data_IF_576662311071
#
_entry.id   IF_576662311071
#
_cell.length_a   1.000
_cell.length_b   1.000
_cell.length_c   1.000
_cell.angle_alpha   90.00
_cell.angle_beta   90.00
_cell.angle_gamma   90.00
#
_symmetry.space_group_name_H-M   'P 1'
#
loop_
_entity.id
_entity.type
_entity.pdbx_description
1 polymer ?
#
# COMPACT_ATOMS: atom_id res chain seq x y z
N UNK A 1 23.23 8.02 5.79
CA UNK A 1 23.69 8.32 7.02
C UNK A 1 24.41 9.41 7.21
N UNK A 2 25.74 9.08 7.20
CA UNK A 2 26.48 10.12 7.34
C UNK A 2 26.43 11.49 6.85
N UNK A 3 25.44 11.50 5.73
CA UNK A 3 25.56 12.44 4.79
C UNK A 3 24.01 13.04 5.70
N UNK A 4 22.82 12.29 5.74
CA UNK A 4 21.45 12.67 6.36
C UNK A 4 22.00 13.59 7.96
N UNK A 5 22.81 12.90 8.59
CA UNK A 5 23.06 13.23 10.27
C UNK A 5 23.80 14.54 9.69
N UNK A 6 24.89 14.92 8.90
CA UNK A 6 25.80 15.64 8.35
C UNK A 6 24.80 17.07 7.92
N UNK A 7 23.81 16.63 7.00
CA UNK A 7 22.80 17.51 6.72
C UNK A 7 21.82 18.30 7.56
N UNK A 8 21.12 16.78 8.99
CA UNK A 8 21.05 17.73 9.62
C UNK A 8 21.13 18.53 10.79
N UNK A 9 22.46 18.10 10.82
CA UNK A 9 23.07 19.07 11.46
C UNK A 9 23.44 20.89 10.83
N UNK A 10 23.36 20.27 9.84
CA UNK A 10 24.11 21.32 8.84
C UNK A 10 22.51 22.55 8.71
N UNK A 11 21.73 22.20 8.70
CA UNK A 11 19.77 22.60 9.03
C UNK A 11 19.57 23.44 10.13
N UNK A 12 20.32 22.10 11.45
CA UNK A 12 20.11 22.88 12.81
C UNK A 12 20.66 23.77 13.19
N UNK A 13 22.06 24.21 12.61
CA UNK A 13 23.33 25.20 12.72
C UNK A 13 22.32 26.29 11.77
N UNK A 14 21.77 26.04 10.96
CA UNK A 14 21.47 27.12 9.70
C UNK A 14 22.74 27.56 8.77
N UNK A 15 23.52 26.62 8.59
CA UNK A 15 24.54 26.81 7.42
C UNK A 15 24.23 26.00 5.85
N UNK A 16 22.55 25.56 5.68
CA UNK A 16 22.63 25.03 4.92
C UNK A 16 21.19 25.40 4.13
N UNK A 17 20.91 25.67 3.23
CA UNK A 17 19.15 25.83 3.04
C UNK A 17 18.68 24.66 1.86
N UNK A 18 19.31 23.24 2.30
CA UNK A 18 18.92 21.97 2.04
C UNK A 18 17.65 21.23 2.75
N UNK A 19 16.73 21.23 2.39
CA UNK A 19 15.33 20.79 2.96
C UNK A 19 15.98 19.35 3.16
N UNK A 20 15.61 18.58 4.21
CA UNK A 20 15.52 17.07 4.13
C UNK A 20 14.22 16.55 3.41
N UNK A 21 14.62 16.29 2.48
CA UNK A 21 13.48 15.45 1.69
C UNK A 21 12.57 14.18 2.10
N UNK A 22 13.41 13.40 2.51
CA UNK A 22 13.17 11.57 3.74
C UNK A 22 14.01 11.79 3.74
N UNK A 23 14.25 10.41 4.79
CA UNK A 23 15.19 9.59 5.35
C UNK A 23 15.84 8.59 4.17
N UNK A 24 15.60 8.11 3.32
CA UNK A 24 16.32 7.29 2.41
C UNK A 24 16.12 7.55 1.10
N UNK A 25 16.96 7.43 0.39
CA UNK A 25 17.21 7.73 -0.98
C UNK A 25 16.70 6.31 -1.65
N UNK A 26 15.81 6.65 -2.87
CA UNK A 26 14.70 6.32 -3.92
C UNK A 26 15.77 5.58 -5.04
N UNK A 27 16.67 6.08 -5.58
CA UNK A 27 16.87 5.53 -6.57
C UNK A 27 17.59 4.52 -7.08
N UNK A 28 18.12 3.49 -6.01
CA UNK A 28 17.80 2.09 -6.24
C UNK A 28 16.35 1.08 -6.18
N UNK A 29 15.44 1.61 -5.70
CA UNK A 29 13.92 1.46 -6.05
C UNK A 29 13.73 1.95 -7.69
N UNK A 30 13.89 3.00 -8.03
CA UNK A 30 13.61 3.65 -9.27
C UNK A 30 14.44 2.96 -10.13
N UNK A 31 15.49 2.17 -9.74
CA UNK A 31 16.39 0.98 -10.74
C UNK A 31 15.31 -0.08 -11.21
N UNK A 32 15.20 -0.80 -10.23
CA UNK A 32 14.51 -1.86 -9.80
C UNK A 32 13.34 -1.84 -10.75
N UNK A 33 12.57 -0.95 -10.46
CA UNK A 33 10.96 -0.63 -10.89
C UNK A 33 11.58 -0.28 -12.50
N UNK A 34 12.04 0.28 -12.95
CA UNK A 34 12.69 0.46 -13.95
C UNK A 34 13.08 -0.79 -15.13
N UNK A 35 13.49 -1.76 -14.70
CA UNK A 35 14.05 -2.87 -15.28
C UNK A 35 13.29 -4.07 -14.97
N UNK A 36 12.57 -4.19 -13.63
CA UNK A 36 11.94 -5.25 -13.44
C UNK A 36 10.24 -5.38 -14.14
N UNK A 37 9.44 -4.39 -14.79
CA UNK A 37 8.65 -3.79 -15.23
C UNK A 37 8.67 -4.30 -16.63
N UNK A 38 8.21 -4.62 -17.51
CA UNK A 38 8.02 -4.77 -18.76
C UNK A 38 6.92 -3.74 -18.82
N UNK A 39 7.21 -2.05 -19.15
CA UNK A 39 5.94 -1.18 -19.13
C UNK A 39 5.00 -1.34 -20.49
N UNK A 40 6.19 -2.04 -21.91
CA UNK A 40 5.96 -2.06 -23.48
C UNK A 40 4.60 -3.09 -23.26
N UNK A 41 5.06 -4.39 -22.86
CA UNK A 41 4.25 -5.46 -22.52
C UNK A 41 2.85 -5.18 -21.66
N UNK A 42 2.97 -4.06 -20.58
CA UNK A 42 1.37 -3.26 -19.93
C UNK A 42 0.95 -2.82 -20.55
N UNK A 43 1.20 -1.54 -21.68
CA UNK A 43 0.34 -1.02 -22.41
C UNK A 43 0.21 -1.96 -23.69
N UNK A 44 0.69 -3.14 -24.29
CA UNK A 44 0.19 -3.62 -25.08
C UNK A 44 -0.49 -4.72 -24.44
N UNK A 45 -0.79 -4.89 -23.13
CA UNK A 45 -2.35 -5.85 -22.62
C UNK A 45 -3.15 -5.32 -22.64
N UNK A 46 -2.92 -3.75 -22.52
CA UNK A 46 -4.25 -2.80 -22.46
C UNK A 46 -4.75 -2.58 -23.40
N UNK A 47 -3.79 -2.37 -24.70
CA UNK A 47 -4.26 -2.27 -25.79
C UNK A 47 -4.89 -3.61 -26.65
N UNK A 48 -4.53 -4.78 -26.45
CA UNK A 48 -5.13 -5.96 -27.14
C UNK A 48 -6.53 -6.69 -26.23
N UNK A 49 -6.56 -5.62 -25.18
CA UNK A 49 -7.49 -6.05 -24.06
C UNK A 49 -7.91 -7.38 -23.41
N UNK A 50 -6.08 -7.72 -23.25
CA UNK A 50 -5.89 -8.85 -22.36
C UNK A 50 -5.71 -8.26 -20.47
N UNK A 51 -5.71 -6.33 -20.21
CA UNK A 51 -6.31 -5.87 -19.54
C UNK A 51 -7.01 -4.53 -19.54
N UNK A 52 -8.32 -4.92 -18.96
CA UNK A 52 -9.23 -3.80 -19.36
C UNK A 52 -9.16 -2.16 -18.50
N UNK A 53 -7.75 -2.24 -17.87
CA UNK A 53 -7.38 -0.94 -16.59
C UNK A 53 -6.42 -1.33 -16.05
N UNK A 54 -5.41 -0.51 -15.64
CA UNK A 54 -4.54 -0.20 -14.42
C UNK A 54 -4.97 0.90 -13.78
N UNK A 55 -4.68 0.84 -12.40
CA UNK A 55 -4.45 2.29 -11.77
C UNK A 55 -3.54 2.07 -10.60
N UNK A 56 -3.08 3.15 -10.32
CA UNK A 56 -2.04 3.54 -9.53
C UNK A 56 -2.26 4.78 -8.81
N UNK A 57 -2.24 4.18 -7.80
CA UNK A 57 -3.19 5.76 -6.73
C UNK A 57 -1.83 6.37 -6.07
N UNK A 58 -1.65 7.52 -6.12
CA UNK A 58 -0.96 8.99 -5.38
C UNK A 58 -1.78 9.83 -4.57
N UNK A 59 -0.92 10.57 -3.53
CA UNK A 59 -1.91 11.58 -2.70
C UNK A 59 -0.98 12.77 -3.38
N UNK A 60 -1.64 13.67 -3.35
CA UNK A 60 -1.12 15.38 -3.85
C UNK A 60 -0.93 15.68 -2.43
N UNK A 61 0.44 15.91 -2.48
CA UNK A 61 1.13 16.67 -0.99
C UNK A 61 0.52 18.17 -0.29
N UNK A 62 -0.07 18.59 -1.83
CA UNK A 62 -0.53 20.07 -0.81
C UNK A 62 -2.02 19.51 -0.78
N UNK A 63 -2.93 19.21 -1.64
CA UNK A 63 -4.29 19.16 -1.43
C UNK A 63 -4.91 17.89 -0.70
N UNK A 64 -3.67 17.37 -0.70
CA UNK A 64 -4.50 15.39 0.02
C UNK A 64 -5.34 15.17 -0.83
N UNK A 65 -5.40 15.61 -2.14
CA UNK A 65 -6.29 14.57 -2.95
C UNK A 65 -5.87 13.37 -3.36
N UNK A 66 -6.24 12.55 -3.21
CA UNK A 66 -6.20 10.80 -3.86
C UNK A 66 -6.55 10.86 -5.26
N UNK A 67 -5.14 10.84 -6.14
CA UNK A 67 -5.47 10.58 -7.52
C UNK A 67 -4.79 9.06 -8.10
N UNK A 68 -5.72 8.73 -8.86
CA UNK A 68 -5.77 7.43 -9.56
C UNK A 68 -5.35 7.73 -10.46
N UNK A 69 -4.00 7.53 -10.80
CA UNK A 69 -3.47 7.56 -12.03
C UNK A 69 -3.94 6.31 -13.01
N UNK A 70 -5.10 6.04 -14.00
CA UNK A 70 -5.81 5.29 -14.40
C UNK A 70 -5.21 5.48 -16.26
N UNK A 71 -4.73 4.40 -16.84
CA UNK A 71 -4.46 3.68 -17.94
C UNK A 71 -5.16 2.68 -18.47
N UNK A 72 -6.25 2.75 -19.27
CA UNK A 72 -7.41 2.22 -19.66
C UNK A 72 -8.09 1.64 -20.88
N UNK A 73 -8.81 0.82 -21.53
CA UNK A 73 -9.26 0.42 -23.01
C UNK A 73 -10.53 1.53 -23.30
N UNK A 74 -10.11 3.18 -23.73
CA UNK A 74 -11.20 3.80 -23.76
C UNK A 74 -12.47 3.78 -22.71
N UNK A 75 -12.34 3.32 -21.16
CA UNK A 75 -12.62 3.86 -20.14
C UNK A 75 -13.43 4.99 -20.06
N UNK A 76 -14.85 4.86 -19.76
CA UNK A 76 -14.73 6.23 -18.72
C UNK A 76 -15.15 6.22 -17.34
N UNK A 77 -13.66 7.09 -17.23
CA UNK A 77 -13.27 7.36 -16.07
C UNK A 77 -14.16 7.81 -15.01
N UNK A 78 -14.60 6.78 -14.21
CA UNK A 78 -15.76 7.28 -12.75
C UNK A 78 -15.17 8.75 -12.27
N UNK A 79 -16.38 9.14 -12.16
CA UNK A 79 -16.18 10.50 -11.76
C UNK A 79 -17.01 10.67 -10.35
N UNK A 80 -16.22 10.52 -9.16
CA UNK A 80 -16.03 10.55 -8.07
C UNK A 80 -17.32 12.03 -7.23
N UNK A 81 -18.27 11.53 -6.53
CA UNK A 81 -19.80 12.44 -6.05
C UNK A 81 -18.68 13.93 -5.45
N UNK A 82 -19.42 15.47 -5.67
CA UNK A 82 -18.89 16.42 -5.46
C UNK A 82 -18.48 16.49 -3.77
N UNK A 83 -17.44 16.87 -3.06
CA UNK A 83 -16.65 16.78 -1.97
C UNK A 83 -15.99 15.26 -1.39
N UNK A 84 -15.66 14.05 -2.38
CA UNK A 84 -14.90 13.51 -2.53
C UNK A 84 -13.51 13.67 -2.85
N UNK A 85 -12.39 13.19 -2.03
CA UNK A 85 -11.07 14.28 -2.29
C UNK A 85 -10.47 12.90 -3.21
N UNK A 86 -10.83 12.60 -3.79
CA UNK A 86 -9.99 11.71 -4.50
C UNK A 86 -11.41 12.16 -6.39
N UNK A 87 -9.75 11.67 -7.29
CA UNK A 87 -10.07 11.89 -8.97
C UNK A 87 -9.63 10.86 -9.52
N UNK A 88 -10.33 10.48 -10.65
CA UNK A 88 -9.18 9.56 -12.09
C UNK A 88 -8.63 10.37 -12.88
N UNK A 89 -7.66 9.98 -13.36
CA UNK A 89 -6.62 10.80 -14.34
C UNK A 89 -6.41 9.80 -15.37
N UNK A 90 -6.97 10.11 -16.49
CA UNK A 90 -6.22 9.15 -17.79
C UNK A 90 -4.64 10.02 -17.68
N UNK A 91 -3.67 8.58 -17.92
CA UNK A 91 -2.45 8.83 -17.78
C UNK A 91 -1.51 7.56 -18.20
N UNK A 92 -0.63 7.80 -19.37
CA UNK A 92 0.61 6.62 -19.76
C UNK A 92 0.87 6.14 -18.35
N UNK A 93 0.86 5.29 -17.51
CA UNK A 93 1.51 5.07 -16.66
C UNK A 93 2.78 4.35 -16.85
N UNK A 94 3.98 5.07 -15.89
CA UNK A 94 5.34 5.14 -15.76
C UNK A 94 6.17 4.74 -14.62
N UNK A 95 7.13 4.33 -14.56
CA UNK A 95 7.72 4.04 -13.56
C UNK A 95 7.60 5.79 -12.62
N UNK A 96 7.61 7.02 -12.57
CA UNK A 96 7.26 8.08 -12.05
C UNK A 96 5.80 7.42 -11.43
N UNK A 97 5.19 6.90 -11.66
CA UNK A 97 3.72 7.08 -11.04
C UNK A 97 3.77 5.97 -9.92
N UNK A 98 4.16 4.95 -10.39
CA UNK A 98 5.20 3.95 -9.12
C UNK A 98 5.62 4.35 -7.98
N UNK A 99 6.75 5.05 -8.67
CA UNK A 99 7.45 5.70 -7.67
C UNK A 99 6.73 6.99 -6.59
N UNK A 100 5.57 7.46 -7.02
CA UNK A 100 4.63 8.08 -6.54
C UNK A 100 3.98 7.82 -5.73
N UNK A 101 3.26 6.35 -5.97
CA UNK A 101 2.96 5.42 -4.94
C UNK A 101 3.20 4.84 -3.60
N UNK A 102 4.69 4.64 -4.23
CA UNK A 102 5.52 4.21 -2.76
C UNK A 102 5.92 5.06 -2.19
N UNK A 103 6.09 6.53 -2.02
CA UNK A 103 6.68 7.60 -2.02
C UNK A 103 5.97 8.00 -0.16
N UNK A 104 6.43 6.72 0.83
CA UNK A 104 6.22 6.80 2.18
C UNK A 104 6.13 8.22 2.40
N UNK A 105 5.60 8.77 3.24
CA UNK A 105 5.78 10.26 3.89
C UNK A 105 6.71 10.13 5.05
N UNK A 106 8.04 11.29 5.28
CA UNK A 106 9.04 10.74 5.83
C UNK A 106 10.13 10.01 5.46
N UNK A 107 9.42 9.09 5.48
CA UNK A 107 10.54 8.00 4.84
C UNK A 107 11.29 7.92 3.51
N UNK A 108 10.89 7.93 2.67
CA UNK A 108 11.14 8.88 1.68
C UNK A 108 10.69 10.00 0.79
N UNK A 109 11.48 10.61 -0.63
CA UNK A 109 11.30 11.82 -0.97
C UNK A 109 9.89 11.73 -1.24
N UNK A 110 8.91 12.85 -1.56
CA UNK A 110 7.58 12.59 -2.33
C UNK A 110 8.60 13.29 -3.83
N UNK A 111 7.17 12.55 -4.63
CA UNK A 111 7.86 12.46 -6.15
C UNK A 111 6.68 13.22 -7.04
N UNK A 112 7.48 14.09 -8.64
CA UNK A 112 7.00 14.97 -8.90
C UNK A 112 6.44 13.98 -9.92
N UNK A 113 5.38 14.01 -10.56
CA UNK A 113 4.58 13.73 -11.47
C UNK A 113 4.55 14.39 -12.72
N UNK A 114 5.25 14.38 -13.64
CA UNK A 114 4.92 15.65 -14.91
C UNK A 114 4.03 15.63 -15.54
N UNK A 115 3.22 13.91 -16.00
CA UNK A 115 2.44 13.98 -17.05
C UNK A 115 1.20 12.84 -16.44
N UNK A 116 -0.22 13.35 -16.82
CA UNK A 116 -0.63 13.89 -17.70
C UNK A 116 -0.82 15.60 -17.28
N UNK A 117 -0.40 16.44 -17.76
CA UNK A 117 -0.85 18.07 -17.60
C UNK A 117 -1.56 18.05 -16.17
N UNK A 118 -2.49 17.77 -16.37
CA UNK A 118 -3.85 18.39 -15.28
C UNK A 118 -3.89 17.79 -14.17
N UNK A 119 -2.37 16.31 -14.16
CA UNK A 119 -2.21 16.33 -12.82
C UNK A 119 -0.75 16.43 -12.69
N UNK A 120 -0.13 17.46 -12.98
CA UNK A 120 1.61 17.28 -12.71
C UNK A 120 1.23 17.94 -11.15
N UNK A 121 2.39 17.76 -10.22
CA UNK A 121 3.06 17.88 -9.02
C UNK A 121 3.53 17.15 -8.16
N UNK A 122 3.69 17.30 -6.94
CA UNK A 122 4.17 16.64 -6.07
C UNK A 122 3.44 15.52 -5.26
N UNK A 123 3.68 14.04 -5.39
CA UNK A 123 2.75 12.86 -4.58
C UNK A 123 3.43 12.29 -3.63
N UNK A 124 2.89 11.85 -3.00
CA UNK A 124 3.74 10.74 -1.75
C UNK A 124 2.18 9.74 -1.28
N UNK A 125 2.93 8.89 -1.36
CA UNK A 125 2.28 6.91 -1.40
C UNK A 125 0.43 7.15 -1.10
N UNK A 126 -0.35 6.82 -2.19
CA UNK A 126 -1.36 6.69 -2.24
C UNK A 126 -2.21 6.00 -0.58
N UNK A 127 -1.74 5.71 0.24
CA UNK A 127 -2.26 4.48 1.47
C UNK A 127 -2.53 5.70 2.32
N UNK A 128 -1.59 6.90 2.48
CA UNK A 128 -1.68 8.19 2.99
C UNK A 128 -2.99 8.74 3.25
N UNK A 129 -3.72 8.95 2.29
CA UNK A 129 -5.28 8.90 2.29
C UNK A 129 -6.10 7.87 2.17
N UNK A 130 -5.95 7.19 1.03
CA UNK A 130 -6.92 6.02 0.75
C UNK A 130 -7.46 5.41 1.81
N UNK A 131 -8.99 5.78 2.16
CA UNK A 131 -9.76 5.12 3.36
C UNK A 131 -10.15 3.63 2.44
N UNK A 132 -10.00 3.12 1.11
CA UNK A 132 -10.96 2.48 0.67
C UNK A 132 -10.24 1.87 -0.37
N UNK A 133 -9.14 1.04 -0.14
CA UNK A 133 -8.87 0.31 -1.60
C UNK A 133 -9.30 -0.50 -2.31
N UNK A 134 -10.33 -0.90 -2.12
CA UNK A 134 -10.92 -1.90 -2.82
C UNK A 134 -11.95 -0.85 -3.77
N UNK A 135 -12.82 0.40 -3.68
CA UNK A 135 -13.43 1.03 -4.38
C UNK A 135 -12.54 1.56 -5.84
N UNK A 136 -11.16 1.54 -6.06
CA UNK A 136 -11.08 1.73 -7.44
C UNK A 136 -11.37 0.82 -8.26
N UNK A 137 -11.29 -0.23 -7.96
CA UNK A 137 -11.11 -1.46 -8.79
C UNK A 137 -13.06 -1.62 -9.32
N UNK A 138 -13.64 -1.70 -8.21
CA UNK A 138 -15.47 -1.82 -8.13
C UNK A 138 -15.87 -0.61 -9.25
N UNK A 139 -15.11 0.66 -8.77
CA UNK A 139 -15.56 1.63 -9.67
C UNK A 139 -15.07 1.75 -11.11
N UNK A 140 -14.30 1.17 -11.41
CA UNK A 140 -13.07 0.49 -12.83
C UNK A 140 -13.95 -0.61 -13.31
N UNK A 141 -15.44 -0.97 -12.54
CA UNK A 141 -16.24 -2.20 -12.99
C UNK A 141 -15.54 -3.88 -12.55
N UNK A 142 -14.76 -3.97 -11.80
CA UNK A 142 -14.71 -4.84 -11.35
C UNK A 142 -15.51 -6.07 -11.18
N UNK A 143 -16.05 -6.84 -11.74
CA UNK A 143 -17.32 -7.93 -11.58
C UNK A 143 -16.44 -8.92 -9.97
N UNK A 144 -15.66 -9.52 -10.20
CA UNK A 144 -14.61 -10.22 -9.20
C UNK A 144 -13.45 -9.27 -8.30
N UNK A 145 -13.40 -9.47 -7.33
CA UNK A 145 -12.26 -8.83 -5.94
C UNK A 145 -11.62 -10.02 -6.09
N UNK A 146 -9.39 -9.85 -6.13
CA UNK A 146 -8.77 -10.40 -5.67
C UNK A 146 -8.17 -9.49 -4.85
N UNK A 147 -8.45 -9.54 -3.65
CA UNK A 147 -7.41 -8.41 -2.93
C UNK A 147 -6.37 -9.50 -2.43
N UNK A 148 -4.97 -8.82 -2.40
CA UNK A 148 -4.12 -9.28 -1.49
C UNK A 148 -3.52 -8.52 -0.47
N UNK A 149 -3.42 -8.64 0.80
CA UNK A 149 -2.98 -7.45 1.71
C UNK A 149 -1.51 -8.08 2.19
N UNK A 150 -0.63 -6.98 2.87
CA UNK A 150 0.19 -7.18 3.84
C UNK A 150 0.57 -7.68 5.72
N UNK A 151 -0.90 -7.14 5.92
CA UNK A 151 -1.23 -7.33 7.07
C UNK A 151 -2.43 -8.03 7.08
N UNK A 152 -2.24 -8.94 8.32
CA UNK A 152 -3.84 -9.63 8.45
C UNK A 152 -4.90 -9.04 8.73
N UNK A 153 -5.80 -9.64 7.93
CA UNK A 153 -7.14 -9.59 8.32
C UNK A 153 -8.20 -9.87 9.16
N UNK A 154 -7.39 -10.69 9.79
CA UNK A 154 -7.91 -10.90 11.56
C UNK A 154 -7.64 -10.05 12.25
N UNK A 155 -8.58 -9.73 13.20
CA UNK A 155 -8.34 -8.86 14.35
C UNK A 155 -7.08 -8.96 14.93
N UNK A 156 -6.35 -7.97 15.72
CA UNK A 156 -5.22 -8.62 16.40
C UNK A 156 -5.46 -9.61 17.49
N UNK A 157 -4.91 -10.66 18.25
CA UNK A 157 -4.76 -10.66 19.86
C UNK A 157 -4.66 -9.55 20.56
N UNK A 158 -5.79 -9.68 21.66
CA UNK A 158 -5.29 -9.03 22.83
C UNK A 158 -4.30 -9.10 23.40
N UNK A 159 -3.25 -8.88 23.68
CA UNK A 159 -2.20 -8.96 24.83
C UNK A 159 -1.88 -8.01 26.03
N UNK A 160 -2.50 -8.39 27.17
CA UNK A 160 -2.24 -7.39 28.15
C UNK A 160 -1.28 -8.24 28.53
N UNK A 161 -0.32 -8.20 28.20
CA UNK A 161 1.08 -8.00 29.16
C UNK A 161 1.98 -6.91 28.04
N UNK A 162 1.93 -7.05 26.52
CA UNK A 162 2.26 -6.35 25.77
C UNK A 162 2.09 -5.35 26.12
N UNK A 163 0.64 -4.59 26.17
CA UNK A 163 0.06 -3.97 26.21
C UNK A 163 0.37 -2.63 27.86
N UNK A 164 1.17 -3.45 28.73
CA UNK A 164 1.61 -2.47 29.87
C UNK A 164 3.62 -2.35 29.60
N UNK A 165 4.48 -2.65 28.59
CA UNK A 165 5.44 -2.31 28.34
C UNK A 165 5.63 -1.18 27.96
N UNK A 166 6.82 -0.33 28.24
CA UNK A 166 7.13 0.55 27.70
C UNK A 166 7.22 0.96 26.36
N UNK A 167 6.61 1.91 25.44
CA UNK A 167 6.89 2.03 24.42
C UNK A 167 7.66 3.27 24.05
N UNK A 168 8.25 3.04 22.69
CA UNK A 168 9.52 4.50 22.25
C UNK A 168 8.43 4.93 21.27
N UNK A 169 9.70 6.04 20.08
CA UNK A 169 9.13 6.20 18.93
C UNK A 169 9.06 5.22 17.92
N UNK A 170 9.80 4.38 17.67
CA UNK A 170 9.44 3.27 16.50
C UNK A 170 8.11 2.80 17.32
N UNK A 171 7.49 1.94 18.19
CA UNK A 171 6.53 1.79 18.47
C UNK A 171 4.84 2.43 17.88
N UNK A 172 5.73 3.81 17.79
CA UNK A 172 4.57 5.22 17.69
C UNK A 172 4.61 4.99 15.45
N UNK A 173 5.67 4.81 15.21
CA UNK A 173 5.75 5.38 13.97
C UNK A 173 5.07 4.03 13.38
N UNK A 174 5.43 2.67 13.99
CA UNK A 174 5.07 1.34 13.01
C UNK A 174 3.19 1.57 13.62
N UNK A 175 3.00 1.76 14.67
CA UNK A 175 1.31 1.85 14.80
C UNK A 175 0.78 3.19 13.71
N UNK A 176 1.32 3.93 13.60
CA UNK A 176 0.69 5.00 12.55
C UNK A 176 0.66 3.64 11.15
N UNK A 177 2.28 3.42 10.78
CA UNK A 177 2.15 3.01 9.51
C UNK A 177 1.16 1.67 9.12
N UNK A 178 1.18 0.96 10.49
CA UNK A 178 -0.36 -0.03 10.35
C UNK A 178 -1.66 0.58 10.18
N UNK A 179 -1.93 1.43 10.76
CA UNK A 179 -3.56 2.26 10.97
C UNK A 179 -3.57 2.77 9.52
N UNK A 180 -2.42 3.02 8.63
CA UNK A 180 -2.48 3.45 7.24
C UNK A 180 -2.35 2.76 6.17
N UNK A 181 -1.70 1.71 6.26
CA UNK A 181 -1.29 0.34 5.52
C UNK A 181 -2.36 -0.70 5.65
N UNK A 182 -2.82 -1.44 6.42
CA UNK A 182 -3.39 -1.99 6.94
C UNK A 182 -4.89 -2.24 7.10
N UNK A 183 -5.29 -1.14 8.34
CA UNK A 183 -6.83 -0.93 8.53
C UNK A 183 -7.57 -0.66 7.49
N UNK A 184 -7.15 -0.38 6.12
CA UNK A 184 -8.30 0.13 5.35
C UNK A 184 -8.83 -1.09 4.39
N UNK A 185 -7.71 -1.82 4.18
CA UNK A 185 -8.26 -2.79 3.29
C UNK A 185 -9.40 -4.41 4.37
N UNK A 186 -9.07 -4.61 5.92
CA UNK A 186 -9.86 -4.91 6.50
C UNK A 186 -11.39 -4.58 6.24
N UNK A 187 -11.29 -3.49 6.88
CA UNK A 187 -12.49 -2.26 6.25
C UNK A 187 -13.45 -2.83 5.35
N UNK A 188 -12.44 -2.42 4.16
CA UNK A 188 -13.38 -2.61 3.07
C UNK A 188 -14.08 -3.98 2.75
N UNK A 189 -13.20 -4.84 2.76
CA UNK A 189 -13.73 -6.45 2.59
C UNK A 189 -14.84 -6.38 3.63
N UNK A 190 -15.06 -6.07 4.96
CA UNK A 190 -16.19 -6.10 5.67
C UNK A 190 -17.26 -5.72 5.38
N UNK A 191 -17.18 -3.85 4.83
CA UNK A 191 -17.80 -3.65 3.75
C UNK A 191 -18.66 -4.11 2.50
N UNK A 192 -17.68 -4.71 1.96
CA UNK A 192 -17.89 -5.56 0.77
C UNK A 192 -19.24 -6.66 1.01
N UNK A 193 -18.33 -7.69 2.21
CA UNK A 193 -19.26 -8.61 2.46
C UNK A 193 -20.31 -8.08 3.23
N UNK A 194 -20.99 -6.92 3.89
CA UNK A 194 -21.84 -6.57 4.00
C UNK A 194 -23.46 -6.21 3.32
N UNK A 195 -22.55 -5.59 2.03
CA UNK A 195 -23.13 -4.98 0.92
C UNK A 195 -23.94 -5.84 0.32
N UNK A 196 -22.19 -7.54 -0.25
CA UNK A 196 -23.27 -8.59 -1.10
C UNK A 196 -24.52 -8.99 -0.62
N UNK A 197 -24.32 -9.44 1.02
CA UNK A 197 -25.47 -10.28 2.32
C UNK A 197 -26.51 -8.76 2.08
N UNK A 198 -26.52 -7.94 1.57
CA UNK A 198 -28.14 -6.79 1.91
C UNK A 198 -28.14 -7.03 0.61
N UNK A 199 -27.54 -7.33 -0.59
CA UNK A 199 -27.89 -7.92 -2.03
C UNK A 199 -28.04 -8.77 -2.24
N UNK A 200 -28.35 -10.19 -1.56
CA UNK A 200 -28.69 -11.43 -1.53
C UNK A 200 -30.41 -11.15 -1.05
N UNK A 201 -30.43 -10.40 -0.58
CA UNK A 201 -32.07 -10.32 -0.09
C UNK A 201 -32.64 -9.36 -1.11
N UNK A 202 -34.12 -10.38 -2.17
CA UNK A 202 -34.42 -9.36 -3.13
C UNK A 202 -34.71 -7.60 -2.70
N UNK A 203 -36.08 -7.91 -1.40
CA UNK A 203 -36.23 -6.77 -1.31
C UNK A 203 -35.88 -5.54 -0.92
N UNK A 204 -34.52 -6.10 0.17
CA UNK A 204 -33.48 -5.25 0.46
C UNK A 204 -32.52 -4.90 -0.72
N UNK A 205 -32.43 -5.25 -1.66
CA UNK A 205 -31.72 -5.23 -3.29
C UNK A 205 -32.32 -3.59 -3.54
N UNK A 206 -33.58 -4.30 -4.16
CA UNK A 206 -34.69 -3.26 -4.65
C UNK A 206 -34.92 -1.79 -3.93
N UNK A 207 -34.80 -1.74 -2.61
CA UNK A 207 -34.78 -0.75 -2.10
C UNK A 207 -33.54 -0.03 -2.15
N UNK A 208 -32.29 -0.28 -1.68
CA UNK A 208 -31.02 0.03 -2.02
C UNK A 208 -30.62 0.72 -3.22
N UNK A 209 -30.95 -0.29 -4.26
CA UNK A 209 -30.94 0.18 -6.00
C UNK A 209 -32.08 1.41 -6.25
N UNK A 210 -33.25 1.91 -5.46
CA UNK A 210 -34.14 2.46 -5.86
C UNK A 210 -33.38 4.08 -5.43
N UNK A 211 -33.00 3.64 -4.14
CA UNK A 211 -32.42 4.90 -3.13
C UNK A 211 -31.11 5.52 -3.96
N UNK A 212 -30.03 4.55 -4.61
CA UNK A 212 -29.18 4.85 -5.20
C UNK A 212 -29.65 5.45 -6.46
N UNK A 213 -30.20 5.20 -7.33
CA UNK A 213 -30.77 5.86 -8.72
C UNK A 213 -31.73 6.88 -8.46
N UNK A 214 -32.32 7.48 -6.89
CA UNK A 214 -32.57 8.89 -6.68
C UNK A 214 -31.46 9.62 -6.30
N UNK A 215 -30.43 9.06 -5.96
CA UNK A 215 -28.68 9.73 -5.79
C UNK A 215 -27.98 10.11 -6.82
N UNK A 216 -28.68 9.78 -8.28
CA UNK A 216 -28.11 9.31 -9.34
C UNK A 216 -26.51 8.74 -9.46
N UNK A 217 -26.44 7.50 -8.51
CA UNK A 217 -25.25 6.91 -8.29
C UNK A 217 -25.59 5.46 -8.89
N UNK A 218 -24.83 4.79 -9.36
CA UNK A 218 -24.71 3.52 -10.08
C UNK A 218 -25.64 2.19 -9.27
N UNK A 219 -26.16 1.41 -9.78
CA UNK A 219 -26.67 0.15 -8.86
C UNK A 219 -25.42 -0.66 -8.62
N UNK A 220 -25.77 -1.10 -7.30
CA UNK A 220 -24.94 -2.09 -6.41
C UNK A 220 -24.87 -3.22 -7.22
N UNK A 221 -24.19 -4.14 -7.20
CA UNK A 221 -23.76 -5.67 -7.26
C UNK A 221 -23.50 -6.52 -6.34
N UNK A 222 -23.64 -7.67 -6.05
CA UNK A 222 -22.77 -8.74 -5.75
C UNK A 222 -21.90 -8.93 -6.58
N UNK A 223 -20.29 -8.79 -5.26
CA UNK A 223 -18.92 -8.68 -6.17
C UNK A 223 -18.41 -10.13 -5.25
N UNK A 224 -18.37 -11.20 -5.73
CA UNK A 224 -17.38 -12.35 -5.27
C UNK A 224 -16.09 -12.09 -5.58
N UNK A 225 -15.06 -12.43 -4.01
CA UNK A 225 -13.92 -12.39 -3.86
C UNK A 225 -13.50 -13.02 -3.08
N UNK A 226 -11.71 -12.91 -3.94
CA UNK A 226 -10.82 -13.58 -3.15
C UNK A 226 -10.11 -12.59 -2.02
N UNK A 227 -9.47 -12.94 -0.96
CA UNK A 227 -9.14 -12.09 0.17
C UNK A 227 -7.62 -13.16 0.48
N UNK A 228 -6.48 -12.96 0.26
CA UNK A 228 -5.55 -13.21 0.75
C UNK A 228 -4.64 -12.46 1.30
N UNK A 229 -4.29 -13.04 2.93
CA UNK A 229 -2.89 -12.49 3.71
C UNK A 229 -2.83 -12.98 4.81
N UNK A 230 -1.82 -12.33 5.37
CA UNK A 230 -1.03 -13.27 6.40
C UNK A 230 -2.33 -13.77 7.77
N UNK A 231 -2.29 -14.86 8.10
CA UNK A 231 -3.02 -15.12 9.33
C UNK A 231 -2.95 -14.53 10.15
N UNK A 232 -1.42 -14.34 10.83
CA UNK A 232 -1.20 -13.88 11.91
C UNK A 232 -0.64 -12.11 11.05
N UNK A 233 -0.87 -11.44 12.24
CA UNK A 233 -0.41 -9.77 12.15
C UNK A 233 1.39 -9.80 11.81
N UNK A 234 1.95 -10.60 13.05
CA UNK A 234 3.05 -10.49 13.15
C UNK A 234 4.53 -11.73 12.49
N UNK A 235 3.64 -12.51 11.41
CA UNK A 235 4.13 -12.97 9.91
C UNK A 235 5.10 -12.39 9.19
N UNK A 236 4.77 -11.17 8.83
CA UNK A 236 6.25 -10.19 7.89
C UNK A 236 7.32 -9.96 8.99
N UNK A 237 6.44 -9.30 9.87
CA UNK A 237 7.47 -8.21 10.90
C UNK A 237 8.44 -9.54 11.37
N UNK A 238 8.40 -10.63 11.90
CA UNK A 238 8.81 -11.65 11.85
C UNK A 238 9.82 -12.52 10.93
N UNK A 239 9.65 -12.24 9.18
CA UNK A 239 10.29 -13.05 8.80
C UNK A 239 11.12 -11.99 8.30
N UNK A 240 11.13 -10.63 8.26
CA UNK A 240 11.70 -9.49 8.46
C UNK A 240 13.17 -9.25 9.47
N UNK A 241 12.56 -9.85 10.74
CA UNK A 241 13.80 -9.72 11.72
C UNK A 241 14.36 -10.91 11.80
N UNK A 242 14.25 -12.38 10.90
CA UNK A 242 14.98 -13.11 10.69
C UNK A 242 16.09 -12.86 9.88
N UNK A 243 15.60 -12.58 9.15
CA UNK A 243 16.56 -12.11 7.20
C UNK A 243 17.36 -10.67 8.13
N UNK A 244 16.57 -9.81 8.80
CA UNK A 244 17.77 -8.62 8.89
C UNK A 244 18.79 -9.71 10.23
N UNK A 245 18.67 -9.85 11.13
CA UNK A 245 19.72 -10.96 11.71
C UNK A 245 20.55 -11.51 11.58
N UNK A 246 20.13 -12.56 10.65
CA UNK A 246 20.93 -13.56 9.86
C UNK A 246 22.09 -12.38 8.53
N UNK A 247 21.31 -11.76 7.85
CA UNK A 247 22.26 -10.74 6.87
C UNK A 247 23.14 -9.54 7.67
N UNK A 248 22.36 -8.93 7.93
CA UNK A 248 22.72 -7.54 8.76
C UNK A 248 22.83 -7.72 9.72
N UNK A 249 23.10 -8.06 10.71
CA UNK A 249 23.68 -8.01 12.22
C UNK A 249 25.20 -8.45 12.42
N UNK A 250 26.01 -8.82 11.42
CA UNK A 250 27.00 -9.55 12.08
C UNK A 250 28.14 -8.17 11.11
N UNK A 251 29.22 -8.55 11.78
CA UNK A 251 30.23 -7.60 11.37
C UNK A 251 30.35 -6.81 10.01
N UNK A 252 30.57 -7.98 9.03
CA UNK A 252 30.19 -7.42 7.09
C UNK A 252 28.69 -6.88 7.04
N UNK A 253 27.57 -7.47 7.51
CA UNK A 253 26.49 -6.61 7.45
C UNK A 253 26.42 -5.27 7.50
N UNK A 254 26.96 -5.17 8.97
CA UNK A 254 26.98 -4.09 9.45
C UNK A 254 27.68 -2.95 8.67
N UNK A 255 28.77 -3.37 8.17
CA UNK A 255 29.86 -2.07 7.01
C UNK A 255 29.24 -2.19 5.43
N UNK A 256 28.48 -3.51 5.64
CA UNK A 256 28.01 -3.15 3.73
C UNK A 256 26.15 -2.23 3.88
N UNK A 257 25.71 -2.58 5.16
CA UNK A 257 24.38 -1.21 5.34
C UNK A 257 24.38 -0.51 6.68
N UNK A 258 25.06 0.65 6.80
CA UNK A 258 24.99 1.11 7.54
C UNK A 258 23.94 1.65 7.98
N UNK A 259 23.53 2.06 6.80
CA UNK A 259 21.84 3.32 7.18
C UNK A 259 20.90 2.26 7.64
N UNK A 260 20.69 0.81 7.48
CA UNK A 260 19.58 -0.26 7.90
C UNK A 260 20.21 0.04 9.65
N UNK A 261 21.31 -0.61 10.07
CA UNK A 261 21.41 -0.31 11.74
C UNK A 261 21.49 0.91 12.41
N UNK A 262 21.33 1.98 11.47
CA UNK A 262 21.08 3.60 12.24
C UNK A 262 19.60 3.43 12.24
N UNK A 263 19.12 2.77 11.31
CA UNK A 263 17.19 2.78 11.26
C UNK A 263 16.66 2.05 12.64
N UNK A 264 17.33 0.44 12.75
CA UNK A 264 17.15 0.03 13.49
C UNK A 264 17.29 0.35 14.62
N UNK A 265 18.60 1.03 15.02
CA UNK A 265 18.72 2.08 16.92
C UNK A 265 17.85 3.20 17.10
N UNK A 266 17.81 3.84 16.00
CA UNK A 266 17.02 5.11 15.93
C UNK A 266 15.21 4.45 16.22
N UNK A 267 14.79 3.38 15.21
CA UNK A 267 13.44 2.77 15.51
C UNK A 267 13.21 1.81 16.83
N UNK A 268 13.99 1.98 17.30
CA UNK A 268 13.51 1.09 18.69
C UNK A 268 13.96 -0.31 19.18
N UNK A 269 15.28 -0.45 18.62
CA UNK A 269 16.09 -1.43 19.50
C UNK A 269 15.60 -2.94 18.95
N UNK A 270 14.88 -3.01 20.33
CA UNK A 270 14.63 -4.46 21.27
C UNK A 270 12.51 -4.47 21.27
N UNK A 271 11.84 -3.76 20.27
CA UNK A 271 10.78 -3.37 20.63
C UNK A 271 9.78 -4.60 19.27
N UNK A 272 8.84 -5.38 19.93
CA UNK A 272 7.92 -6.51 19.22
C UNK A 272 7.65 -5.29 17.94
N UNK A 273 7.29 -4.07 17.79
CA UNK A 273 6.80 -3.38 17.00
C UNK A 273 7.83 -2.98 15.96
N UNK A 274 9.38 -3.33 15.91
CA UNK A 274 10.24 -3.17 15.25
C UNK A 274 10.54 -4.19 13.98
N UNK A 275 10.04 -5.57 13.66
CA UNK A 275 9.52 -6.26 12.65
C UNK A 275 8.90 -5.62 11.87
N UNK A 276 7.74 -4.98 12.37
CA UNK A 276 6.93 -4.32 11.39
C UNK A 276 7.14 -3.25 10.42
N UNK A 277 7.85 -2.47 10.86
CA UNK A 277 8.60 -1.32 10.39
C UNK A 277 10.21 -1.83 9.71
N UNK A 278 10.64 -2.70 10.12
CA UNK A 278 11.63 -3.58 8.92
C UNK A 278 10.86 -4.40 7.90
N UNK A 279 9.66 -4.85 7.71
CA UNK A 279 8.90 -5.60 6.87
C UNK A 279 8.60 -4.38 5.52
N UNK A 280 8.47 -2.84 6.23
CA UNK A 280 8.36 -1.87 5.34
C UNK A 280 9.79 -1.46 4.38
N UNK A 281 10.97 -1.42 5.36
CA UNK A 281 12.49 -1.13 5.16
C UNK A 281 12.91 -1.67 4.22
N UNK A 282 12.70 -3.11 4.68
CA UNK A 282 13.91 -4.03 4.26
C UNK A 282 13.87 -4.40 2.80
N UNK A 283 14.52 -3.81 1.98
CA UNK A 283 14.65 -4.51 0.25
C UNK A 283 15.85 -5.46 0.70
N UNK A 284 15.37 -6.73 1.07
CA UNK A 284 16.54 -7.45 1.08
C UNK A 284 15.79 -8.75 0.08
N UNK A 285 16.77 -9.22 -0.86
CA UNK A 285 16.20 -10.17 -1.70
C UNK A 285 15.68 -11.67 -0.80
N UNK A 286 16.45 -12.11 0.42
CA UNK A 286 15.90 -13.16 0.90
C UNK A 286 14.43 -12.94 1.58
N UNK A 287 14.23 -11.54 2.12
CA UNK A 287 13.05 -10.96 3.00
C UNK A 287 11.96 -11.33 1.96
N UNK A 288 12.01 -10.80 0.77
CA UNK A 288 11.18 -10.85 -0.44
C UNK A 288 10.70 -12.35 -0.40
N UNK A 289 11.75 -13.39 -1.17
CA UNK A 289 11.61 -14.35 -1.02
C UNK A 289 10.92 -15.47 0.12
N UNK A 290 10.77 -15.12 1.55
CA UNK A 290 10.23 -15.42 2.28
C UNK A 290 8.75 -14.78 2.58
N UNK A 291 8.64 -13.66 1.90
CA UNK A 291 7.15 -13.24 1.95
C UNK A 291 6.73 -13.69 1.06
N UNK A 292 6.87 -14.10 -0.75
CA UNK A 292 6.48 -14.24 -0.72
C UNK A 292 6.11 -16.12 -0.89
N UNK A 293 6.88 -16.84 -0.39
CA UNK A 293 6.57 -17.71 0.04
C UNK A 293 5.24 -18.08 1.54
N UNK A 294 5.17 -17.10 2.60
CA UNK A 294 4.24 -16.82 2.99
C UNK A 294 2.66 -16.87 2.56
N UNK A 295 3.01 -15.69 1.21
CA UNK A 295 1.89 -15.57 0.21
C UNK A 295 1.28 -16.55 -0.51
N UNK A 296 2.22 -17.50 -1.12
CA UNK A 296 1.72 -18.65 -1.61
C UNK A 296 1.12 -19.80 -0.10
N UNK A 297 1.87 -20.31 0.56
CA UNK A 297 0.93 -20.52 1.51
C UNK A 297 -0.48 -20.26 2.44
N UNK A 298 -0.49 -18.64 2.37
CA UNK A 298 -2.08 -18.06 2.22
C UNK A 298 -2.44 -18.75 1.21
N UNK A 299 -2.22 -18.15 -0.20
CA UNK A 299 -2.89 -18.57 -0.93
C UNK A 299 -3.86 -20.00 -1.08
N UNK A 300 -2.76 -20.74 -1.10
CA UNK A 300 -3.10 -22.50 -0.74
C UNK A 300 -4.39 -22.09 0.72
N UNK A 301 -4.21 -22.14 1.82
CA UNK A 301 -5.35 -22.11 2.47
C UNK A 301 -6.28 -21.32 2.29
N UNK A 302 -6.63 -20.47 1.53
CA UNK A 302 -7.67 -20.03 0.76
C UNK A 302 -8.26 -20.83 -0.14
N UNK A 303 -7.74 -21.40 -0.54
CA UNK A 303 -8.00 -22.42 -2.11
C UNK A 303 -8.38 -23.39 -1.08
N UNK A 304 -8.06 -24.18 -0.20
CA UNK A 304 -8.53 -24.91 0.84
C UNK A 304 -9.61 -24.97 1.82
N UNK A 305 -9.78 -23.63 1.88
CA UNK A 305 -11.20 -23.13 3.05
C UNK A 305 -12.26 -22.70 2.32
N UNK A 306 -11.85 -22.75 0.82
CA UNK A 306 -13.00 -22.05 -0.38
C UNK A 306 -13.13 -22.77 -1.35
N UNK A 307 -13.95 -23.76 -1.61
CA UNK A 307 -13.84 -25.08 -2.65
C UNK A 307 -14.53 -24.35 -4.14
N UNK A 308 -15.30 -23.27 -3.81
CA UNK A 308 -15.39 -22.83 -5.03
C UNK A 308 -14.97 -21.45 -5.57
N UNK A 309 -13.45 -20.84 -4.75
CA UNK A 309 -12.58 -20.45 -4.54
C UNK A 309 -13.41 -18.67 -4.42
N UNK A 310 -14.27 -18.57 -5.03
CA UNK A 310 -14.81 -17.10 -4.38
C UNK A 310 -16.03 -17.29 -3.12
N UNK A 311 -15.63 -16.27 -2.46
CA UNK A 311 -16.29 -16.13 -1.35
C UNK A 311 -17.56 -14.47 -1.35
N UNK A 312 -18.76 -14.70 -0.73
CA UNK A 312 -19.75 -13.82 -1.26
C UNK A 312 -20.26 -13.23 0.07
#
# INVERSE_FOLDING_TARGET
>A
VPEVVARYASETLGLSRFRLRGLFGTDPLRQTLGSALDWEAAHRHLTDGTLDAVAVTATTVRTGQVTMFTEGRGTDLPHPAPGQHRRYVEASLDVEHLMASAAIPALFPSVEVHSPEEAAGWYVDGATRRRHPLVPALELGATHVVAVGTGSLRAPAVDRAADREPVDLGDGVATLLGAVMDDPMRHDLRRLRQTNRLLQDPGTAQAVQRMRREEGERDLRVVPHVAVAPDRGDELAAAAMEVFDRNHRTLLGTAADPDLQVVHRLLGGDSPLQGELLSYLLFDRDFFEAAADLGRRDARRWVEEHPDLWAT
#
